data_IF_785528108882
#
_entry.id   IF_785528108882
#
_cell.length_a   1.000
_cell.length_b   1.000
_cell.length_c   1.000
_cell.angle_alpha   90.00
_cell.angle_beta   90.00
_cell.angle_gamma   90.00
#
_symmetry.space_group_name_H-M   'P 1'
#
loop_
_entity.id
_entity.type
_entity.pdbx_description
1 polymer ?
#
# COMPACT_ATOMS: atom_id res chain seq x y z
N UNK A 1 -25.92 -15.27 13.56
CA UNK A 1 -24.50 -16.30 13.69
C UNK A 1 -24.65 -16.94 11.78
N UNK A 2 -25.22 -17.49 11.62
CA UNK A 2 -25.30 -18.46 10.15
C UNK A 2 -25.54 -17.34 9.50
N UNK A 3 -26.06 -16.31 9.33
CA UNK A 3 -26.25 -15.36 8.07
C UNK A 3 -24.83 -14.71 7.68
N UNK A 4 -24.28 -14.11 8.92
CA UNK A 4 -22.96 -13.38 8.42
C UNK A 4 -21.95 -14.26 8.20
N UNK A 5 -21.84 -15.56 8.41
CA UNK A 5 -20.78 -16.31 7.67
C UNK A 5 -21.16 -16.67 6.47
N UNK A 6 -22.91 -16.87 5.87
CA UNK A 6 -23.08 -16.74 4.65
C UNK A 6 -22.00 -16.31 4.25
N UNK A 7 -22.49 -14.86 4.31
CA UNK A 7 -22.50 -13.17 4.04
C UNK A 7 -20.92 -13.02 3.55
N UNK A 8 -19.93 -13.16 4.60
CA UNK A 8 -18.98 -13.51 4.53
C UNK A 8 -18.21 -14.43 3.55
N UNK A 9 -18.23 -15.55 3.23
CA UNK A 9 -18.20 -16.98 2.19
C UNK A 9 -18.34 -16.21 1.10
N UNK A 10 -19.49 -15.37 0.78
CA UNK A 10 -20.05 -15.12 -0.55
C UNK A 10 -19.46 -13.69 -0.76
N UNK A 11 -18.99 -12.87 -0.49
CA UNK A 11 -17.62 -12.04 -0.86
C UNK A 11 -16.50 -12.34 -0.92
N UNK A 12 -16.02 -13.34 -0.23
CA UNK A 12 -14.58 -13.89 -0.33
C UNK A 12 -13.67 -14.00 -1.56
N UNK A 13 -14.26 -14.39 -2.54
CA UNK A 13 -14.09 -14.44 -4.48
C UNK A 13 -13.44 -12.73 -4.66
N UNK A 14 -14.75 -12.01 -4.48
CA UNK A 14 -14.29 -10.61 -5.14
C UNK A 14 -13.24 -9.65 -3.75
N UNK A 15 -12.95 -10.18 -2.66
CA UNK A 15 -11.85 -9.45 -1.69
C UNK A 15 -10.70 -10.16 -2.56
N UNK A 16 -10.50 -11.43 -3.04
CA UNK A 16 -8.96 -12.22 -3.21
C UNK A 16 -8.86 -10.91 -4.54
N UNK A 17 -10.11 -10.88 -5.66
CA UNK A 17 -9.84 -10.15 -6.63
C UNK A 17 -9.25 -9.02 -6.45
N UNK A 18 -10.01 -8.20 -5.86
CA UNK A 18 -9.61 -6.70 -5.38
C UNK A 18 -7.96 -6.86 -4.76
N UNK A 19 -7.75 -7.51 -3.90
CA UNK A 19 -6.59 -8.06 -3.24
C UNK A 19 -5.28 -8.31 -4.51
N UNK A 20 -5.52 -9.20 -5.33
CA UNK A 20 -4.42 -9.63 -6.33
C UNK A 20 -4.32 -8.18 -6.93
N UNK A 21 -5.68 -7.11 -7.53
CA UNK A 21 -5.60 -6.45 -8.71
C UNK A 21 -4.73 -5.24 -7.63
N UNK A 22 -5.14 -4.97 -6.53
CA UNK A 22 -3.72 -3.94 -5.81
C UNK A 22 -2.49 -4.76 -5.80
N UNK A 23 -2.19 -6.26 -5.53
CA UNK A 23 -0.74 -6.63 -5.71
C UNK A 23 0.09 -6.32 -7.29
N UNK A 24 -0.95 -6.26 -8.28
CA UNK A 24 -1.19 -5.68 -9.73
C UNK A 24 -0.65 -4.51 -9.97
N UNK A 25 -1.33 -3.48 -8.90
CA UNK A 25 -0.51 -2.37 -9.14
C UNK A 25 0.81 -1.83 -8.25
N UNK A 26 0.53 -2.28 -7.54
CA UNK A 26 1.58 -1.93 -6.62
C UNK A 26 3.09 -3.03 -7.36
N UNK A 27 2.82 -3.95 -7.75
CA UNK A 27 4.13 -4.47 -8.66
C UNK A 27 4.40 -4.11 -9.73
N UNK A 28 4.15 -2.92 -10.25
CA UNK A 28 4.51 -2.62 -11.69
C UNK A 28 5.98 -1.42 -11.46
N UNK A 29 6.78 -1.92 -12.58
CA UNK A 29 8.71 -1.98 -12.42
C UNK A 29 8.52 -0.20 -12.27
N UNK A 30 7.91 0.67 -12.69
CA UNK A 30 8.27 2.13 -12.74
C UNK A 30 8.36 2.49 -11.38
N UNK A 31 7.70 1.77 -10.20
CA UNK A 31 8.06 2.15 -8.90
C UNK A 31 9.55 1.77 -8.33
N UNK A 32 10.13 0.99 -9.02
CA UNK A 32 11.75 0.74 -8.69
C UNK A 32 12.48 1.19 -9.34
N UNK A 33 11.77 1.07 -11.29
CA UNK A 33 12.91 1.68 -12.08
C UNK A 33 13.30 3.20 -12.05
N UNK A 34 11.93 3.93 -11.88
CA UNK A 34 11.22 5.15 -12.30
C UNK A 34 11.32 6.21 -10.77
N UNK A 35 10.56 5.17 -9.74
CA UNK A 35 10.61 6.26 -8.18
C UNK A 35 12.02 5.24 -7.54
N UNK A 36 12.72 4.75 -7.86
CA UNK A 36 13.97 4.01 -7.11
C UNK A 36 13.23 3.57 -5.66
N UNK A 37 12.39 3.00 -5.43
CA UNK A 37 11.46 2.32 -4.16
C UNK A 37 12.64 1.21 -4.69
N UNK A 38 13.36 0.56 -3.29
CA UNK A 38 13.92 -0.61 -3.26
C UNK A 38 13.47 -1.47 -4.00
N UNK A 39 13.90 -2.65 -4.55
CA UNK A 39 13.08 -3.71 -4.85
C UNK A 39 13.58 -4.92 -4.29
N UNK A 40 13.10 -4.64 -3.31
CA UNK A 40 13.33 -5.72 -2.03
C UNK A 40 11.83 -6.35 -1.12
N UNK A 41 12.00 -7.22 -0.61
CA UNK A 41 10.75 -8.12 -0.04
C UNK A 41 9.56 -6.42 0.63
N UNK A 42 10.97 -5.93 1.37
CA UNK A 42 9.95 -5.08 2.01
C UNK A 42 9.82 -4.05 1.29
N UNK A 43 10.65 -3.26 0.42
CA UNK A 43 9.90 -2.36 -0.07
C UNK A 43 8.84 -2.72 -1.19
N UNK A 44 8.96 -3.74 -2.09
CA UNK A 44 7.47 -4.50 -2.80
C UNK A 44 6.42 -4.64 -1.70
N UNK A 45 6.42 -4.49 -0.40
CA UNK A 45 5.55 -4.60 0.67
C UNK A 45 4.91 -3.59 1.17
N UNK A 46 6.15 -2.54 1.33
CA UNK A 46 5.23 -1.07 0.97
C UNK A 46 4.68 -0.50 0.32
N UNK A 47 4.65 -0.71 -1.19
CA UNK A 47 3.81 -0.26 -2.26
C UNK A 47 2.49 -1.10 -2.16
N UNK A 48 2.75 -2.45 -1.29
CA UNK A 48 1.30 -2.80 -1.16
C UNK A 48 0.31 -2.44 -0.46
N UNK A 49 1.22 -1.99 0.84
CA UNK A 49 0.65 -1.61 1.84
C UNK A 49 0.19 -0.16 1.71
N UNK A 50 1.09 0.75 0.64
CA UNK A 50 0.09 2.14 0.26
C UNK A 50 -1.09 1.89 -0.64
N UNK A 51 -0.87 1.71 -1.82
CA UNK A 51 -2.25 1.14 -2.40
C UNK A 51 -3.13 0.61 -1.84
N UNK A 52 -2.99 -0.65 -1.06
CA UNK A 52 -4.57 -0.98 0.51
C UNK A 52 -4.86 -0.43 1.38
N UNK A 53 -4.00 0.87 1.65
CA UNK A 53 -4.09 1.86 2.60
C UNK A 53 -4.97 2.86 1.75
N UNK A 54 -5.01 3.21 0.34
CA UNK A 54 -6.21 4.18 -0.31
C UNK A 54 -7.32 3.38 -0.08
N UNK A 55 -7.66 2.01 -0.70
CA UNK A 55 -8.44 1.20 -0.78
C UNK A 55 -9.28 0.56 0.65
N UNK A 56 -8.43 0.54 1.59
CA UNK A 56 -8.77 0.68 3.13
C UNK A 56 -9.77 1.73 3.36
N UNK A 57 -9.05 2.77 3.12
CA UNK A 57 -9.64 4.04 3.94
C UNK A 57 -10.83 4.78 3.24
N UNK A 58 -10.72 4.56 2.08
CA UNK A 58 -12.14 4.69 1.31
C UNK A 58 -13.09 3.79 1.81
N UNK A 59 -13.02 2.53 2.02
CA UNK A 59 -13.79 1.67 2.27
C UNK A 59 -14.32 1.88 4.26
N UNK A 60 -13.66 2.45 4.64
CA UNK A 60 -13.32 2.95 6.21
C UNK A 60 -14.19 4.35 6.72
N UNK A 61 -13.98 5.48 5.57
CA UNK A 61 -14.10 6.82 5.85
C UNK A 61 -15.02 7.68 4.63
N UNK A 62 -15.68 6.98 3.67
CA UNK A 62 -16.47 6.74 2.64
C UNK A 62 -17.70 7.53 3.00
N UNK A 63 -18.91 8.18 2.83
CA UNK A 63 -19.99 8.72 2.66
C UNK A 63 -20.91 7.93 2.89
N UNK A 64 -20.78 6.73 1.92
CA UNK A 64 -21.49 5.94 1.36
C UNK A 64 -21.70 4.39 2.02
N UNK A 65 -20.60 4.31 3.31
CA UNK A 65 -19.95 3.12 3.76
C UNK A 65 -20.71 2.49 4.81
N UNK A 66 -21.09 1.42 4.10
CA UNK A 66 -21.87 0.41 4.86
C UNK A 66 -20.62 -0.94 5.77
N UNK A 67 -22.04 -1.78 6.21
CA UNK A 67 -21.73 -3.16 7.18
C UNK A 67 -20.36 -4.29 6.57
N UNK A 68 -20.96 -3.24 5.30
CA UNK A 68 -20.65 -4.58 3.76
C UNK A 68 -19.41 -4.59 3.69
N UNK A 69 -18.95 -2.79 3.92
CA UNK A 69 -17.45 -2.07 3.29
C UNK A 69 -16.60 -2.43 4.50
N UNK A 70 -16.94 -2.33 6.16
CA UNK A 70 -16.01 -2.43 6.90
C UNK A 70 -15.56 -4.04 6.61
N UNK A 71 -17.03 -4.94 6.56
CA UNK A 71 -16.31 -6.35 6.72
C UNK A 71 -15.44 -6.36 5.29
N UNK A 72 -15.72 -5.98 4.46
CA UNK A 72 -14.73 -6.00 3.07
C UNK A 72 -13.55 -5.54 3.67
N UNK A 73 -13.49 -4.27 4.05
CA UNK A 73 -11.74 -3.84 4.08
C UNK A 73 -11.23 -4.81 5.63
N UNK A 74 -11.53 -5.49 6.48
CA UNK A 74 -11.24 -6.01 7.24
C UNK A 74 -10.74 -7.35 6.37
N UNK A 75 -11.49 -8.20 5.55
CA UNK A 75 -11.47 -9.33 5.00
C UNK A 75 -10.33 -8.83 3.99
N UNK A 76 -9.99 -7.86 3.37
CA UNK A 76 -8.64 -7.60 2.45
C UNK A 76 -7.88 -7.38 3.20
N UNK A 77 -7.49 -6.94 4.61
CA UNK A 77 -6.69 -6.64 5.15
C UNK A 77 -6.28 -8.18 5.80
N UNK A 78 -7.65 -9.49 6.15
CA UNK A 78 -7.01 -10.79 6.54
C UNK A 78 -6.42 -11.17 5.39
N UNK A 79 -6.48 -11.38 4.37
CA UNK A 79 -6.07 -12.07 2.74
C UNK A 79 -4.75 -11.21 2.74
N UNK A 80 -4.03 -10.09 2.59
CA UNK A 80 -2.64 -9.43 3.27
C UNK A 80 -2.09 -10.38 3.89
N UNK A 81 -2.62 -10.89 5.13
CA UNK A 81 -1.64 -11.42 6.32
C UNK A 81 -1.35 -12.68 5.85
N UNK A 82 -2.01 -13.61 5.31
CA UNK A 82 -2.53 -14.85 4.85
C UNK A 82 -1.20 -14.83 3.95
N UNK A 83 -0.87 -13.97 2.61
CA UNK A 83 -0.29 -13.86 1.44
C UNK A 83 1.00 -13.81 1.88
N UNK A 84 0.93 -12.38 3.45
CA UNK A 84 2.37 -12.67 3.36
C UNK A 84 3.29 -13.38 4.74
N UNK A 85 2.19 -14.41 5.27
CA UNK A 85 2.80 -15.35 5.84
C UNK A 85 2.88 -16.96 4.86
N UNK A 86 2.42 -16.81 3.56
CA UNK A 86 2.89 -17.73 2.76
C UNK A 86 4.03 -17.43 2.19
N UNK A 87 4.15 -16.08 1.39
CA UNK A 87 5.31 -15.41 0.66
C UNK A 87 6.85 -15.74 1.55
N UNK A 88 6.67 -15.47 2.89
CA UNK A 88 7.86 -15.33 3.71
C UNK A 88 8.12 -16.73 3.88
N UNK A 89 7.08 -17.95 4.36
CA UNK A 89 7.52 -19.23 4.34
C UNK A 89 7.91 -19.78 2.86
N UNK A 90 7.54 -19.75 1.83
CA UNK A 90 8.07 -19.51 0.25
C UNK A 90 9.69 -19.23 -0.05
N UNK A 91 9.94 -17.96 0.71
CA UNK A 91 11.47 -17.43 0.14
C UNK A 91 12.50 -18.46 2.01
N UNK A 92 11.50 -19.11 2.48
CA UNK A 92 12.70 -20.14 3.13
C UNK A 92 12.62 -19.62 4.59
N UNK A 93 11.89 -18.24 5.49
CA UNK A 93 11.78 -17.94 6.77
C UNK A 93 11.05 -18.74 7.46
N UNK A 94 12.54 -19.31 8.37
CA UNK A 94 12.25 -20.72 9.51
C UNK A 94 10.76 -19.94 10.08
N UNK A 95 9.70 -21.24 10.45
CA UNK A 95 8.97 -21.45 10.97
C UNK A 95 8.80 -21.13 12.92
N UNK A 96 10.01 -20.58 13.19
CA UNK A 96 10.19 -19.62 14.19
C UNK A 96 10.55 -18.18 13.96
N UNK A 97 10.91 -17.78 13.21
CA UNK A 97 10.96 -16.49 12.80
C UNK A 97 9.90 -15.71 12.07
N UNK A 98 9.11 -16.61 11.37
CA UNK A 98 7.82 -16.15 10.22
C UNK A 98 6.89 -15.07 11.04
N UNK A 99 6.82 -16.05 12.37
CA UNK A 99 5.45 -15.34 12.90
C UNK A 99 6.26 -13.70 13.92
N UNK A 100 7.31 -13.88 14.42
CA UNK A 100 8.01 -12.79 14.83
C UNK A 100 7.90 -11.19 13.48
N UNK A 101 8.39 -11.58 12.27
CA UNK A 101 8.34 -11.02 11.10
C UNK A 101 7.14 -10.24 10.67
N UNK A 102 5.51 -11.48 10.57
CA UNK A 102 4.44 -11.35 10.64
C UNK A 102 4.12 -10.22 11.12
N UNK A 103 4.22 -10.56 12.73
CA UNK A 103 3.52 -9.50 13.63
C UNK A 103 4.65 -8.12 13.33
N UNK A 104 5.93 -7.91 12.87
CA UNK A 104 6.36 -6.90 12.87
C UNK A 104 5.63 -5.95 11.47
N UNK A 105 5.31 -6.37 10.32
CA UNK A 105 4.79 -6.13 9.05
C UNK A 105 3.51 -5.51 9.37
N UNK A 106 2.52 -6.54 10.42
CA UNK A 106 1.18 -5.95 10.95
C UNK A 106 0.94 -4.77 11.57
N UNK A 107 2.46 -4.49 12.12
CA UNK A 107 2.20 -3.57 13.22
C UNK A 107 2.32 -2.38 12.10
N UNK A 108 3.50 -2.33 11.48
CA UNK A 108 3.57 -1.35 10.04
C UNK A 108 2.56 -0.97 9.35
N UNK A 109 1.83 -1.89 9.24
CA UNK A 109 0.83 -1.53 8.19
C UNK A 109 -0.13 -0.50 8.80
N UNK A 110 -0.95 -0.90 10.35
CA UNK A 110 -1.53 0.08 11.00
C UNK A 110 -1.08 1.36 10.98
N UNK A 111 0.48 1.67 11.58
CA UNK A 111 1.12 3.00 11.11
C UNK A 111 0.66 3.55 10.35
N UNK A 112 0.84 2.77 9.43
CA UNK A 112 0.92 3.22 7.48
C UNK A 112 -0.05 4.19 7.39
N UNK A 113 -1.14 2.95 7.45
CA UNK A 113 -2.90 3.38 7.09
C UNK A 113 -2.96 4.42 7.56
N UNK A 114 -2.90 4.93 8.84
CA UNK A 114 -2.87 5.85 9.73
C UNK A 114 -2.23 7.56 9.25
N UNK A 115 -1.03 6.74 8.96
CA UNK A 115 -0.09 7.89 8.41
C UNK A 115 -0.68 8.77 6.41
N UNK A 116 -0.86 7.54 5.96
CA UNK A 116 -0.81 8.04 4.44
C UNK A 116 -2.88 8.58 4.71
N UNK A 117 -3.49 8.20 5.41
CA UNK A 117 -4.98 8.95 5.76
C UNK A 117 -5.08 10.32 6.07
N UNK A 118 -3.99 10.64 7.32
CA UNK A 118 -3.83 11.86 7.71
C UNK A 118 -3.63 12.77 6.80
N UNK A 119 -2.26 12.30 6.25
CA UNK A 119 -1.83 12.79 5.16
C UNK A 119 -2.52 13.24 3.89
N UNK A 120 -3.45 12.53 3.50
CA UNK A 120 -4.34 12.75 2.47
C UNK A 120 -5.68 13.52 2.92
N UNK A 121 -5.97 13.66 3.95
CA UNK A 121 -6.99 14.61 4.37
C UNK A 121 -7.64 16.07 4.12
N UNK A 122 -8.24 16.63 4.02
CA UNK A 122 -8.59 17.67 3.21
C UNK A 122 -8.12 18.93 4.43
N UNK A 123 -6.93 19.53 4.08
CA UNK A 123 -6.28 20.83 5.30
C UNK A 123 -4.85 19.85 5.75
N UNK A 124 -4.74 18.68 5.48
CA UNK A 124 -3.33 18.45 5.46
C UNK A 124 -1.63 19.52 5.23
N UNK A 125 -1.21 19.36 5.48
CA UNK A 125 0.06 20.55 5.39
C UNK A 125 0.86 20.27 4.10
N UNK A 126 0.68 20.62 3.37
CA UNK A 126 1.12 20.52 1.64
C UNK A 126 2.03 20.07 1.42
N UNK A 127 3.04 19.16 2.43
CA UNK A 127 4.43 18.55 1.86
C UNK A 127 3.92 17.15 2.64
N UNK A 128 2.89 17.23 3.62
CA UNK A 128 2.70 16.15 4.52
C UNK A 128 2.63 14.29 3.87
N UNK A 129 2.36 14.51 2.75
CA UNK A 129 2.04 13.06 1.88
C UNK A 129 3.74 13.20 1.03
N UNK A 130 4.21 13.52 0.96
CA UNK A 130 5.71 13.35 0.77
C UNK A 130 6.48 13.52 2.20
N UNK A 131 6.50 13.33 2.83
CA UNK A 131 6.92 13.62 4.07
C UNK A 131 6.80 12.40 4.51
N UNK A 132 5.51 11.47 4.81
CA UNK A 132 4.79 10.38 4.97
C UNK A 132 5.59 9.15 3.77
N UNK A 133 5.88 9.31 2.81
CA UNK A 133 6.58 9.17 1.70
C UNK A 133 7.87 8.55 1.38
N UNK A 134 8.77 9.28 1.80
CA UNK A 134 10.15 9.49 1.96
C UNK A 134 10.25 8.91 2.95
N UNK A 135 9.62 8.84 4.23
CA UNK A 135 9.67 7.97 5.45
C UNK A 135 9.44 6.48 5.66
N UNK A 136 8.38 6.57 5.01
CA UNK A 136 7.89 4.89 4.77
C UNK A 136 8.77 3.89 3.68
N UNK A 137 8.99 4.44 2.66
CA UNK A 137 9.05 3.80 1.02
C UNK A 137 10.41 3.87 1.41
N UNK A 138 11.51 4.96 1.50
CA UNK A 138 12.82 5.18 1.50
C UNK A 138 13.47 5.36 2.20
N UNK A 139 12.98 5.08 4.02
CA UNK A 139 13.34 4.81 4.75
C UNK A 139 14.59 6.15 5.39
N UNK A 140 13.90 7.13 5.03
CA UNK A 140 14.65 8.75 5.35
C UNK A 140 14.14 9.34 6.44
N UNK A 141 14.33 8.49 7.33
CA UNK A 141 15.01 9.34 8.70
C UNK A 141 16.10 8.62 9.72
N UNK A 142 16.71 9.20 10.27
CA UNK A 142 17.77 9.05 11.13
C UNK A 142 17.80 7.87 12.15
N UNK A 143 18.82 6.90 12.21
CA UNK A 143 19.65 5.86 13.07
C UNK A 143 18.24 5.00 13.46
N UNK A 144 18.36 3.82 12.71
CA UNK A 144 18.24 2.42 13.84
C UNK A 144 18.84 1.48 12.92
N UNK A 145 20.04 1.08 13.99
CA UNK A 145 20.60 -0.24 12.89
C UNK A 145 20.27 -1.29 13.07
N UNK A 146 20.21 -2.22 11.78
CA UNK A 146 21.08 -3.46 11.76
C UNK A 146 21.64 -3.62 10.28
N UNK A 147 22.86 -3.06 10.27
CA UNK A 147 23.65 -4.08 9.16
C UNK A 147 22.98 -4.28 7.60
N UNK A 148 22.79 -3.09 7.29
CA UNK A 148 22.42 -3.20 5.79
C UNK A 148 22.54 -1.37 5.32
N UNK A 149 23.81 -1.29 5.56
CA UNK A 149 23.84 -0.05 4.79
C UNK A 149 24.45 -0.17 3.10
N UNK A 150 23.77 -1.11 2.20
CA UNK A 150 24.42 -1.00 1.44
C UNK A 150 23.44 0.07 0.46
N UNK A 151 24.54 0.86 -0.34
CA UNK A 151 24.03 2.13 -1.53
C UNK A 151 22.67 2.81 -1.64
N UNK A 152 22.18 3.47 -0.16
CA UNK A 152 20.78 4.22 -0.26
C UNK A 152 21.28 5.30 -0.99
N UNK A 153 20.99 5.72 -2.22
CA UNK A 153 21.08 7.45 -3.02
C UNK A 153 19.90 8.23 -2.42
N UNK A 154 20.05 8.64 -1.86
CA UNK A 154 18.79 10.34 -1.11
C UNK A 154 17.97 10.30 -3.00
N UNK A 155 16.82 9.81 -2.95
CA UNK A 155 15.67 10.26 -3.56
C UNK A 155 15.68 11.68 -3.73
N UNK A 156 15.54 12.17 -4.92
CA UNK A 156 15.11 13.88 -5.37
C UNK A 156 13.73 14.03 -4.84
N UNK A 157 13.57 15.19 -4.13
CA UNK A 157 12.10 15.98 -4.22
C UNK A 157 11.46 15.53 -4.99
N UNK A 158 11.71 16.15 -5.99
CA UNK A 158 10.43 16.42 -7.47
C UNK A 158 10.53 14.68 -7.52
N UNK A 159 11.02 13.95 -7.58
CA UNK A 159 11.07 12.26 -7.31
C UNK A 159 9.97 11.68 -6.59
N UNK A 160 9.49 12.38 -5.56
CA UNK A 160 9.02 12.16 -4.17
C UNK A 160 7.70 13.06 -4.49
N UNK A 161 7.88 14.08 -4.65
CA UNK A 161 6.15 14.92 -5.10
C UNK A 161 5.68 14.61 -5.97
N UNK A 162 6.50 13.81 -7.33
CA UNK A 162 6.09 13.23 -8.18
C UNK A 162 5.01 11.87 -8.09
N UNK A 163 5.54 11.03 -7.14
CA UNK A 163 4.92 10.20 -6.61
C UNK A 163 3.63 10.47 -5.81
N UNK A 164 3.78 11.82 -5.15
CA UNK A 164 2.87 11.90 -4.13
C UNK A 164 2.24 12.30 -4.97
N UNK A 165 2.06 13.42 -6.36
CA UNK A 165 1.34 13.42 -7.37
C UNK A 165 0.05 12.30 -7.87
N UNK A 166 0.64 11.30 -8.20
CA UNK A 166 0.07 9.92 -8.26
C UNK A 166 -0.50 9.21 -7.34
N UNK A 167 0.22 9.98 -6.38
CA UNK A 167 -0.90 9.11 -5.28
C UNK A 167 -1.79 9.44 -4.94
N UNK A 168 -2.38 11.01 -5.18
CA UNK A 168 -3.41 11.60 -4.67
C UNK A 168 -4.53 11.42 -5.89
N UNK A 169 -3.69 11.57 -7.01
CA UNK A 169 -4.61 11.26 -8.56
C UNK A 169 -5.17 9.86 -7.94
N UNK A 170 -4.79 8.62 -8.04
CA UNK A 170 -5.24 7.52 -7.50
C UNK A 170 -6.47 7.41 -5.95
N UNK A 171 -5.70 8.26 -4.84
CA UNK A 171 -6.95 8.73 -4.08
C UNK A 171 -8.01 9.15 -4.32
N UNK A 172 -8.58 10.53 -5.25
CA UNK A 172 -9.43 10.96 -6.05
C UNK A 172 -10.21 9.77 -6.64
N UNK A 173 -9.40 8.64 -7.53
CA UNK A 173 -10.19 7.91 -8.51
C UNK A 173 -10.99 7.12 -7.70
N UNK A 174 -10.28 6.70 -6.43
CA UNK A 174 -10.95 5.77 -5.61
C UNK A 174 -11.97 6.43 -4.87
N UNK A 175 -11.59 7.57 -4.02
CA UNK A 175 -12.57 8.09 -3.78
C UNK A 175 -14.13 8.65 -4.30
N UNK A 176 -14.14 8.85 -5.62
CA UNK A 176 -14.86 9.35 -6.71
C UNK A 176 -15.69 8.18 -7.28
N UNK A 177 -15.33 6.99 -6.83
CA UNK A 177 -16.15 5.71 -6.97
C UNK A 177 -16.74 5.41 -6.51
N UNK A 178 -18.40 4.59 -6.65
CA UNK A 178 -18.96 4.03 -5.84
C UNK A 178 -18.49 2.85 -5.22
N UNK A 179 -19.03 2.57 -4.20
CA UNK A 179 -18.63 1.11 -3.17
C UNK A 179 -18.64 -0.20 -3.90
N UNK A 180 -19.74 -0.36 -4.75
CA UNK A 180 -19.89 -1.41 -5.83
C UNK A 180 -18.53 -1.65 -6.41
N UNK A 181 -18.15 -0.59 -7.18
CA UNK A 181 -17.26 -0.30 -8.01
C UNK A 181 -16.14 -0.92 -7.68
N UNK A 182 -15.39 -0.28 -6.38
CA UNK A 182 -14.22 -0.87 -5.95
C UNK A 182 -14.67 -2.33 -5.25
N UNK A 183 -15.49 -2.72 -4.75
CA UNK A 183 -15.47 -4.19 -4.45
C UNK A 183 -15.34 -5.24 -5.30
N UNK A 184 -15.70 -4.56 -6.60
CA UNK A 184 -15.79 -5.51 -8.10
C UNK A 184 -14.37 -5.20 -8.59
N UNK A 185 -13.65 -4.23 -8.23
CA UNK A 185 -12.48 -3.77 -8.77
C UNK A 185 -12.37 -3.21 -10.41
N UNK A 186 -13.57 -2.40 -10.49
CA UNK A 186 -14.15 -1.55 -11.90
C UNK A 186 -14.10 -0.08 -11.77
N UNK A 187 -12.53 -0.03 -11.10
CA UNK A 187 -12.00 1.25 -11.21
C UNK A 187 -11.06 1.69 -12.26
N UNK A 188 -10.98 3.02 -12.74
CA UNK A 188 -9.83 3.44 -13.46
C UNK A 188 -8.49 3.66 -12.62
N UNK A 189 -7.86 3.30 -12.28
CA UNK A 189 -6.90 3.73 -11.69
C UNK A 189 -5.68 4.89 -12.80
N UNK A 190 -5.42 5.86 -12.65
CA UNK A 190 -4.22 6.56 -13.18
C UNK A 190 -2.95 5.49 -13.07
N UNK A 191 -2.32 5.57 -14.59
CA UNK A 191 -0.92 5.15 -14.93
C UNK A 191 0.04 5.89 -13.99
N UNK A 192 0.97 4.92 -13.15
CA UNK A 192 2.29 6.25 -12.83
C UNK A 192 2.69 6.46 -13.89
N UNK A 193 2.93 7.98 -13.95
CA UNK A 193 3.95 8.57 -14.42
C UNK A 193 5.38 7.98 -14.91
N UNK A 194 5.98 8.24 -15.26
CA UNK A 194 7.48 8.20 -16.20
C UNK A 194 8.10 9.18 -15.61
N UNK A 195 9.47 9.29 -14.23
CA UNK A 195 9.62 10.25 -13.84
C UNK A 195 10.84 11.00 -15.28
N UNK A 196 11.33 12.06 -15.38
CA UNK A 196 12.38 12.41 -16.45
C UNK A 196 13.49 11.35 -16.89
N UNK A 197 14.21 10.60 -17.71
CA UNK A 197 14.71 10.53 -17.65
C UNK A 197 16.33 11.25 -17.74
N UNK A 198 17.01 10.77 -16.46
CA UNK A 198 17.80 11.89 -15.89
C UNK A 198 19.42 11.40 -16.58
N UNK A 199 20.17 11.52 -17.78
CA UNK A 199 21.31 11.50 -17.98
C UNK A 199 22.29 11.28 -16.61
N UNK A 200 22.18 10.53 -16.45
CA UNK A 200 23.58 10.18 -15.30
C UNK A 200 25.05 10.87 -16.16
N UNK A 201 25.70 12.15 -15.24
CA UNK A 201 26.66 12.63 -15.77
C UNK A 201 27.38 11.48 -15.01
N UNK A 202 28.42 11.03 -16.05
CA UNK A 202 29.53 10.08 -15.74
C UNK A 202 30.66 11.21 -15.78
#
# INVERSE_FOLDING_TARGET
>A
MILRWLRERRMLPAVHMVYTSIVRAARQEVFHSGFAVPDTLDGRFDLILLHMALVVDRLRKGVDVGDDDLLFARRLQEVMIEDMDRSLREMGVGDLSVGKQIKKMGAAWLGRLDAYSTALERGAAPQALEDVLARNLYRQEEGAGVDDTDGRTAVPADVIALLAGYVRDVKQAIDGAATQDIRAWRIALPAPPRPAERKIRT
#
